data_IF_965711502941
#
_entry.id   IF_965711502941
#
_cell.length_a   1.000
_cell.length_b   1.000
_cell.length_c   1.000
_cell.angle_alpha   90.00
_cell.angle_beta   90.00
_cell.angle_gamma   90.00
#
_symmetry.space_group_name_H-M   'P 1'
#
loop_
_entity.id
_entity.type
_entity.pdbx_description
1 polymer ?
#
# COMPACT_ATOMS: atom_id res chain seq x y z
N UNK A 1 13.23 -14.12 -8.39
CA UNK A 1 12.63 -13.46 -9.37
C UNK A 1 13.27 -12.13 -8.98
N UNK A 2 12.28 -11.68 -7.95
CA UNK A 2 12.16 -9.64 -7.54
C UNK A 2 13.81 -9.51 -7.45
N UNK A 3 14.94 -10.36 -6.76
CA UNK A 3 16.30 -9.87 -6.19
C UNK A 3 16.81 -9.54 -7.33
N UNK A 4 16.60 -10.44 -8.75
CA UNK A 4 17.40 -10.16 -10.48
C UNK A 4 16.34 -9.01 -11.05
N UNK A 5 15.21 -9.39 -11.13
CA UNK A 5 15.02 -8.25 -12.00
C UNK A 5 14.92 -6.94 -11.43
N UNK A 6 14.81 -6.47 -10.08
CA UNK A 6 14.68 -5.59 -9.44
C UNK A 6 13.39 -4.80 -9.35
N UNK A 7 12.63 -5.48 -9.82
CA UNK A 7 11.16 -4.90 -10.54
C UNK A 7 9.97 -5.56 -9.89
N UNK A 8 8.29 -5.41 -9.81
CA UNK A 8 7.54 -6.30 -9.10
C UNK A 8 6.14 -5.23 -9.65
N UNK A 9 5.42 -5.84 -9.98
CA UNK A 9 4.09 -5.27 -9.85
C UNK A 9 3.01 -5.59 -8.37
N UNK A 10 2.40 -4.76 -7.80
CA UNK A 10 1.92 -4.95 -6.64
C UNK A 10 0.23 -4.64 -6.96
N UNK A 11 -0.12 -5.78 -7.18
CA UNK A 11 -2.07 -5.67 -7.60
C UNK A 11 -2.14 -5.66 -6.55
N UNK A 12 -3.71 -4.99 -6.07
CA UNK A 12 -4.51 -4.77 -5.61
C UNK A 12 -6.07 -5.38 -5.96
N UNK A 13 -6.62 -6.69 -5.08
CA UNK A 13 -7.58 -7.77 -5.66
C UNK A 13 -8.87 -6.89 -5.01
N UNK A 14 -9.75 -7.48 -5.57
CA UNK A 14 -11.69 -6.76 -5.18
C UNK A 14 -11.87 -8.45 -5.13
N UNK A 15 -12.94 -8.57 -4.07
CA UNK A 15 -13.77 -9.12 -3.39
C UNK A 15 -13.94 -10.12 -4.69
N UNK A 16 -14.11 -9.95 -5.85
CA UNK A 16 -14.62 -10.51 -7.06
C UNK A 16 -13.27 -11.73 -7.44
N UNK A 17 -11.92 -11.96 -6.39
CA UNK A 17 -10.52 -12.45 -7.30
C UNK A 17 -10.39 -12.92 -5.85
N UNK A 18 -11.52 -13.38 -4.73
CA UNK A 18 -11.13 -14.05 -3.31
C UNK A 18 -10.49 -15.30 -3.83
N UNK A 19 -11.41 -16.08 -4.20
CA UNK A 19 -10.83 -17.39 -4.57
C UNK A 19 -9.78 -17.92 -5.39
N UNK A 20 -9.01 -16.53 -6.47
CA UNK A 20 -8.01 -16.45 -7.28
C UNK A 20 -7.00 -16.31 -6.46
N UNK A 21 -6.96 -15.48 -5.41
CA UNK A 21 -6.35 -14.93 -4.49
C UNK A 21 -5.26 -15.64 -3.68
N UNK A 22 -6.55 -16.96 -3.28
CA UNK A 22 -6.32 -18.21 -2.12
C UNK A 22 -5.38 -19.10 -3.07
N UNK A 23 -6.12 -19.31 -4.08
CA UNK A 23 -5.69 -20.32 -4.87
C UNK A 23 -4.10 -19.45 -5.37
N UNK A 24 -4.04 -18.73 -5.80
CA UNK A 24 -2.17 -17.95 -6.10
C UNK A 24 -1.72 -18.31 -4.36
N UNK A 25 -2.14 -18.30 -3.47
CA UNK A 25 -1.41 -17.88 -2.46
C UNK A 25 -1.29 -19.71 -1.89
N UNK A 26 -1.77 -20.15 -2.07
CA UNK A 26 -1.19 -21.97 -1.75
C UNK A 26 -0.77 -22.61 -3.00
N UNK A 27 -0.40 -21.92 -4.14
CA UNK A 27 0.74 -22.34 -5.44
C UNK A 27 2.03 -22.06 -5.32
N UNK A 28 3.23 -22.58 -6.16
CA UNK A 28 4.39 -21.71 -6.15
C UNK A 28 4.55 -21.35 -7.71
N UNK A 29 4.80 -20.19 -8.07
CA UNK A 29 5.48 -19.98 -9.57
C UNK A 29 6.43 -20.87 -9.87
N UNK A 30 7.47 -21.67 -9.41
CA UNK A 30 8.54 -22.57 -9.87
C UNK A 30 7.47 -23.59 -10.30
N UNK A 31 6.47 -24.23 -10.45
CA UNK A 31 5.55 -25.07 -10.83
C UNK A 31 4.85 -25.30 -11.72
N UNK A 32 3.72 -24.08 -11.79
CA UNK A 32 3.04 -23.92 -12.79
C UNK A 32 3.07 -22.21 -12.80
N UNK A 33 2.34 -22.10 -14.61
CA UNK A 33 2.15 -20.66 -15.06
C UNK A 33 0.86 -20.26 -13.97
N UNK A 34 1.12 -19.64 -13.07
CA UNK A 34 -0.20 -19.41 -12.56
C UNK A 34 -1.36 -18.15 -13.42
N UNK A 35 -0.99 -17.85 -14.43
CA UNK A 35 -1.65 -16.86 -15.37
C UNK A 35 -2.87 -17.56 -15.91
N UNK A 36 -1.81 -18.53 -16.70
CA UNK A 36 -2.97 -19.39 -17.31
C UNK A 36 -3.66 -20.50 -15.89
N UNK A 37 -3.22 -20.79 -15.32
CA UNK A 37 -3.62 -21.59 -14.15
C UNK A 37 -5.27 -20.82 -13.59
N UNK A 38 -4.78 -19.61 -13.64
CA UNK A 38 -6.14 -18.92 -12.57
C UNK A 38 -6.80 -18.09 -13.84
N UNK A 39 -6.33 -18.17 -15.24
CA UNK A 39 -7.07 -17.33 -16.31
C UNK A 39 -6.74 -15.91 -16.11
N UNK A 40 -6.09 -15.39 -15.51
CA UNK A 40 -5.83 -14.43 -15.45
C UNK A 40 -4.78 -13.60 -16.43
N UNK A 41 -5.25 -12.31 -16.92
CA UNK A 41 -4.68 -11.33 -18.03
C UNK A 41 -3.38 -10.87 -18.03
N UNK A 42 -2.37 -11.13 -18.36
CA UNK A 42 -1.38 -10.19 -18.03
C UNK A 42 -1.03 -9.16 -19.35
N UNK A 43 -0.87 -7.56 -18.87
CA UNK A 43 -1.03 -6.34 -19.46
C UNK A 43 0.66 -5.71 -19.30
N UNK A 44 0.51 -5.12 -20.42
CA UNK A 44 1.72 -4.71 -20.51
C UNK A 44 2.07 -3.09 -19.20
N UNK A 45 3.25 -3.36 -18.66
CA UNK A 45 3.47 -1.93 -17.86
C UNK A 45 4.62 -1.17 -18.87
N UNK A 46 4.28 0.24 -18.18
CA UNK A 46 4.94 1.09 -19.45
C UNK A 46 6.43 1.53 -18.80
N UNK A 47 6.51 1.02 -17.33
CA UNK A 47 7.63 1.84 -16.51
C UNK A 47 8.38 0.50 -16.57
N UNK A 48 7.87 -0.69 -16.36
CA UNK A 48 8.96 -1.86 -15.25
C UNK A 48 8.41 -2.96 -16.53
N UNK A 49 9.27 -4.25 -16.26
CA UNK A 49 8.75 -5.68 -17.18
C UNK A 49 7.72 -6.37 -16.83
N UNK A 50 7.63 -6.07 -15.26
CA UNK A 50 6.92 -7.37 -14.72
C UNK A 50 5.17 -6.76 -15.05
N UNK A 51 4.21 -7.64 -15.64
CA UNK A 51 3.09 -7.54 -16.18
C UNK A 51 2.49 -7.01 -15.14
N UNK A 52 0.99 -6.28 -15.81
CA UNK A 52 0.07 -5.95 -14.39
C UNK A 52 -1.40 -7.24 -14.75
N UNK A 53 -1.96 -7.22 -13.91
CA UNK A 53 -2.98 -8.28 -13.59
C UNK A 53 -4.27 -7.80 -14.30
N UNK A 54 -4.80 -7.93 -15.33
CA UNK A 54 -6.03 -7.11 -15.72
C UNK A 54 -6.96 -6.97 -15.03
N UNK A 55 -7.70 -7.89 -14.14
CA UNK A 55 -8.99 -8.18 -13.09
C UNK A 55 -8.47 -7.44 -11.79
N UNK A 56 -7.23 -6.99 -11.52
CA UNK A 56 -6.96 -5.81 -10.48
C UNK A 56 -7.88 -4.66 -10.20
N UNK A 57 -8.48 -4.13 -9.74
CA UNK A 57 -8.65 -2.59 -9.25
C UNK A 57 -7.76 -2.15 -9.30
N UNK A 58 -6.60 -1.95 -8.78
CA UNK A 58 -5.25 -1.57 -8.67
C UNK A 58 -4.44 -1.95 -8.89
N UNK A 59 -3.44 -1.37 -9.84
CA UNK A 59 -1.94 -2.25 -10.19
C UNK A 59 -0.78 -0.78 -9.56
N UNK A 60 0.35 -1.16 -8.93
CA UNK A 60 1.40 -0.69 -8.85
C UNK A 60 3.01 -1.30 -8.66
N UNK A 61 2.75 -0.02 -10.18
CA UNK A 61 4.66 -0.86 -10.73
C UNK A 61 5.87 -0.10 -9.82
N UNK A 62 6.98 -0.82 -9.14
CA UNK A 62 7.41 -0.75 -8.32
C UNK A 62 8.89 -1.14 -8.72
N UNK A 63 9.94 -0.48 -8.16
CA UNK A 63 11.58 -0.93 -8.42
C UNK A 63 11.86 -0.92 -7.02
N UNK A 64 13.06 -2.18 -7.31
CA UNK A 64 13.57 -1.99 -5.48
C UNK A 64 14.49 -0.94 -4.98
N UNK A 65 13.93 -0.18 -4.77
CA UNK A 65 14.71 1.34 -4.08
C UNK A 65 15.83 0.74 -2.84
N UNK A 66 15.61 -0.39 -1.88
CA UNK A 66 16.47 -0.97 -0.51
C UNK A 66 16.59 -2.64 -0.61
N UNK A 67 17.68 -2.75 -0.58
CA UNK A 67 17.71 -4.59 -0.40
C UNK A 67 18.59 -4.74 0.47
N UNK A 68 18.83 -3.99 1.54
CA UNK A 68 19.63 -4.42 2.64
C UNK A 68 19.19 -5.53 3.93
N UNK A 69 18.10 -5.07 4.12
CA UNK A 69 17.43 -6.17 4.52
C UNK A 69 16.60 -7.39 4.61
N UNK A 70 16.49 -7.55 2.68
CA UNK A 70 15.93 -8.69 2.06
C UNK A 70 16.44 -10.12 2.90
N UNK A 71 17.75 -10.21 2.44
CA UNK A 71 18.42 -11.47 2.68
C UNK A 71 18.49 -12.13 4.23
N UNK A 72 18.19 -11.06 5.48
CA UNK A 72 17.81 -11.13 6.96
C UNK A 72 16.75 -11.05 6.78
N UNK A 73 15.57 -10.34 6.85
CA UNK A 73 13.93 -10.30 7.16
C UNK A 73 13.19 -10.54 6.01
N UNK A 74 13.63 -11.11 4.52
CA UNK A 74 12.81 -10.89 3.96
C UNK A 74 11.93 -10.00 3.07
N UNK A 75 12.90 -8.37 4.04
CA UNK A 75 12.22 -7.46 4.00
C UNK A 75 12.75 -6.09 2.66
N UNK A 76 11.94 -6.16 1.84
CA UNK A 76 12.19 -5.21 0.34
C UNK A 76 11.73 -3.86 0.59
N UNK A 77 12.43 -2.95 0.58
CA UNK A 77 11.58 -1.52 -0.06
C UNK A 77 11.43 -1.23 -1.38
N UNK A 78 10.31 -1.03 -1.65
CA UNK A 78 10.06 -0.07 -3.12
C UNK A 78 9.37 0.98 -3.20
N UNK A 79 10.25 1.61 -4.00
CA UNK A 79 9.83 2.91 -4.72
C UNK A 79 8.61 2.89 -5.95
N UNK A 80 6.97 3.08 -5.97
CA UNK A 80 6.13 3.17 -6.58
C UNK A 80 6.52 3.94 -7.71
N UNK A 81 7.23 3.71 -8.89
CA UNK A 81 6.87 4.59 -10.26
C UNK A 81 5.81 5.03 -10.92
N UNK A 82 4.61 3.80 -10.76
CA UNK A 82 3.60 4.50 -11.53
C UNK A 82 2.38 3.41 -10.74
N UNK A 83 1.24 4.10 -10.55
CA UNK A 83 0.31 3.31 -10.01
C UNK A 83 -1.56 3.35 -11.51
N UNK A 84 -2.18 2.37 -11.62
CA UNK A 84 -2.73 2.05 -12.43
C UNK A 84 -4.22 1.62 -11.34
N UNK A 85 -5.38 2.50 -11.76
CA UNK A 85 -6.19 2.54 -11.07
C UNK A 85 -7.50 2.42 -12.02
N UNK A 86 -8.70 1.43 -12.04
CA UNK A 86 -9.75 1.50 -12.53
C UNK A 86 -10.64 2.58 -11.95
N UNK A 87 -11.07 3.45 -12.82
CA UNK A 87 -12.34 4.30 -11.98
C UNK A 87 -13.21 3.81 -11.56
N UNK A 88 -13.92 2.41 -11.85
CA UNK A 88 -15.18 2.29 -11.46
C UNK A 88 -14.70 0.78 -10.79
N UNK A 89 -15.04 0.66 -9.15
CA UNK A 89 -15.91 1.54 -8.52
C UNK A 89 -14.88 1.81 -8.23
N UNK A 90 -15.57 3.73 -7.43
CA UNK A 90 -14.62 4.32 -6.87
C UNK A 90 -14.03 3.90 -5.68
N UNK A 91 -15.26 3.30 -4.89
CA UNK A 91 -14.53 2.58 -3.49
C UNK A 91 -14.76 1.10 -3.45
N UNK A 92 -13.94 0.23 -4.14
CA UNK A 92 -13.90 -0.73 -4.20
C UNK A 92 -14.13 -1.89 -3.19
N UNK A 93 -14.40 -2.84 -2.91
CA UNK A 93 -14.47 -4.18 -1.92
C UNK A 93 -13.38 -4.99 -1.95
N UNK A 94 -12.20 -4.22 -0.92
CA UNK A 94 -10.71 -4.40 -0.98
C UNK A 94 -10.91 -5.96 0.32
N UNK A 95 -10.36 -7.19 0.03
CA UNK A 95 -9.87 -7.84 0.78
C UNK A 95 -8.88 -7.66 1.80
N UNK A 96 -8.70 -7.85 2.95
CA UNK A 96 -7.96 -8.08 4.22
C UNK A 96 -7.75 -9.26 4.92
N UNK A 97 -6.72 -9.84 4.64
CA UNK A 97 -6.43 -11.15 4.86
C UNK A 97 -6.38 -11.52 6.90
N UNK A 98 -6.68 -12.40 7.53
CA UNK A 98 -7.01 -12.59 9.12
C UNK A 98 -6.27 -13.42 9.31
N UNK A 99 -5.87 -14.29 8.54
CA UNK A 99 -5.35 -15.82 8.73
C UNK A 99 -6.25 -16.97 8.53
N UNK A 100 -5.70 -18.35 8.34
CA UNK A 100 -6.41 -19.57 8.05
C UNK A 100 -7.63 -19.43 7.37
N UNK A 101 -7.17 -18.63 5.93
CA UNK A 101 -8.58 -18.59 5.14
C UNK A 101 -9.13 -17.28 4.93
N UNK A 102 -8.98 -17.03 6.36
CA UNK A 102 -10.02 -15.60 6.63
C UNK A 102 -10.31 -14.88 6.13
N UNK A 103 -11.14 -13.82 5.16
CA UNK A 103 -10.94 -12.24 4.91
C UNK A 103 -11.82 -11.59 5.69
N UNK A 104 -11.25 -10.32 5.58
CA UNK A 104 -12.04 -8.96 6.12
C UNK A 104 -12.68 -8.03 4.90
N UNK A 105 -14.04 -8.15 4.48
CA UNK A 105 -14.21 -7.37 3.53
C UNK A 105 -14.15 -5.73 3.70
N UNK A 106 -13.97 -4.66 3.09
CA UNK A 106 -13.59 -3.32 3.69
C UNK A 106 -15.33 -2.83 3.50
N UNK A 107 -15.52 -1.80 4.86
CA UNK A 107 -16.84 -1.52 5.03
C UNK A 107 -17.12 -0.15 4.33
N UNK A 108 -18.29 0.19 4.98
CA UNK A 108 -18.75 1.18 4.15
C UNK A 108 -17.70 2.31 4.48
N UNK A 109 -17.45 2.97 2.83
CA UNK A 109 -16.81 4.34 3.45
C UNK A 109 -17.70 5.29 3.78
N UNK A 110 -17.62 6.39 4.29
CA UNK A 110 -17.63 7.73 5.43
C UNK A 110 -16.66 8.37 4.79
N UNK A 111 -17.25 9.52 4.62
CA UNK A 111 -16.71 11.07 4.24
C UNK A 111 -16.72 11.50 5.89
N UNK A 112 -15.31 11.81 6.46
CA UNK A 112 -15.54 12.51 7.83
C UNK A 112 -15.61 14.42 7.19
N UNK A 113 -15.91 15.12 7.80
CA UNK A 113 -16.26 16.45 7.78
C UNK A 113 -14.55 17.07 7.97
N UNK A 114 -13.60 17.46 6.73
CA UNK A 114 -12.79 17.99 6.79
C UNK A 114 -12.92 19.55 7.36
N UNK A 115 -12.79 19.38 8.83
CA UNK A 115 -12.46 21.01 9.70
C UNK A 115 -11.47 21.82 9.18
N UNK A 116 -11.75 23.09 8.05
CA UNK A 116 -10.92 23.83 7.70
C UNK A 116 -9.84 24.37 8.67
N UNK A 117 -10.37 24.34 9.90
CA UNK A 117 -9.32 24.88 11.33
C UNK A 117 -8.13 23.58 11.84
N UNK A 118 -8.44 22.48 11.57
CA UNK A 118 -7.65 21.50 12.07
C UNK A 118 -6.73 20.90 10.37
N UNK A 119 -5.84 21.30 10.65
CA UNK A 119 -4.93 20.18 9.39
C UNK A 119 -4.65 19.26 9.95
N UNK A 120 -4.69 18.14 9.31
CA UNK A 120 -4.36 16.89 10.35
C UNK A 120 -2.76 17.13 11.23
N UNK A 121 -3.37 16.88 12.64
CA UNK A 121 -2.22 16.62 12.96
C UNK A 121 -1.14 15.80 12.67
N UNK A 122 -1.51 14.85 11.82
CA UNK A 122 -0.58 13.85 11.16
C UNK A 122 0.64 14.20 10.13
N UNK A 123 0.08 15.53 9.23
CA UNK A 123 0.81 16.22 8.67
C UNK A 123 1.61 17.25 9.24
N UNK A 124 1.50 17.72 10.20
CA UNK A 124 2.45 19.19 10.69
C UNK A 124 4.07 18.42 11.39
N UNK A 125 3.98 17.07 11.96
CA UNK A 125 5.23 16.64 12.47
C UNK A 125 6.58 16.42 11.30
N UNK A 126 6.09 16.28 10.02
CA UNK A 126 6.81 15.57 9.03
C UNK A 126 7.39 17.21 7.86
N UNK A 127 6.90 18.17 8.35
CA UNK A 127 7.43 19.02 7.70
C UNK A 127 8.43 20.63 8.81
N UNK A 128 8.65 20.13 9.67
CA UNK A 128 9.45 21.07 10.30
C UNK A 128 10.69 20.86 9.91
N UNK A 129 11.29 21.81 9.41
CA UNK A 129 12.97 21.83 9.24
C UNK A 129 13.80 22.06 10.23
N UNK A 130 14.63 21.52 10.61
CA UNK A 130 15.49 21.31 11.45
C UNK A 130 16.13 22.63 12.42
N UNK A 131 15.93 24.00 12.02
CA UNK A 131 16.57 24.75 12.14
C UNK A 131 15.76 25.83 13.52
N UNK A 132 14.77 25.93 13.87
CA UNK A 132 14.39 25.97 14.79
C UNK A 132 14.06 25.96 16.05
N UNK A 133 14.38 24.90 16.39
CA UNK A 133 13.92 24.20 17.74
C UNK A 133 15.06 24.59 19.30
N UNK A 134 15.45 26.22 18.97
CA UNK A 134 15.78 26.69 20.96
C UNK A 134 15.55 27.88 21.03
N UNK A 135 14.17 28.70 20.34
CA UNK A 135 14.22 29.87 20.87
C UNK A 135 12.68 29.97 21.28
N UNK A 136 11.71 29.22 21.47
CA UNK A 136 10.27 29.20 22.16
C UNK A 136 9.74 28.23 23.19
N UNK A 137 10.45 28.10 23.76
CA UNK A 137 9.85 27.47 25.37
C UNK A 137 9.09 28.39 26.00
N UNK A 138 8.14 28.79 26.03
CA UNK A 138 7.33 29.52 27.15
C UNK A 138 7.71 28.81 28.57
N UNK A 139 8.07 29.37 29.00
CA UNK A 139 8.49 28.98 31.05
C UNK A 139 7.45 28.43 31.24
N UNK A 140 7.61 27.32 31.92
CA UNK A 140 6.61 26.38 33.00
C UNK A 140 5.36 27.06 33.79
N UNK A 141 5.80 28.20 34.12
CA UNK A 141 4.44 28.96 35.09
C UNK A 141 3.28 29.69 34.39
N UNK A 142 3.18 29.29 33.01
CA UNK A 142 1.92 29.56 32.40
C UNK A 142 0.73 28.32 32.35
N UNK A 143 1.12 27.18 32.42
CA UNK A 143 0.54 26.48 32.44
C UNK A 143 -0.53 26.16 33.44
N UNK A 144 -0.26 26.72 34.75
CA UNK A 144 -1.11 27.00 36.31
C UNK A 144 -2.52 27.46 36.18
N UNK A 145 -2.75 28.97 35.07
CA UNK A 145 -3.77 29.64 35.67
C UNK A 145 -4.98 29.12 34.47
N UNK A 146 -5.31 27.52 34.04
CA UNK A 146 -6.12 27.07 32.80
C UNK A 146 -7.07 25.97 33.21
N UNK A 147 -7.03 26.03 35.03
CA UNK A 147 -7.70 24.75 35.57
C UNK A 147 -8.10 25.57 37.10
N UNK A 148 -9.18 26.30 37.15
CA UNK A 148 -9.80 26.80 38.05
C UNK A 148 -10.92 27.49 37.21
#
# INVERSE_FOLDING_TARGET
>A
MIKRSRECMINLPTTALTGTVVGIGNTSGAEIDKFAEFGLTAEAADDITAPLIGECHGSFACRLYDAAMVNRYNFFIFEVVKAHVTASPKHPETLHYTGDGVFMVSGKSSAGARSSSRRCWIEAALYAPPSNFMTGMPSLRALSARLS
#
